data_IF_551545103916
#
_entry.id   IF_551545103916
#
_cell.length_a   1.000
_cell.length_b   1.000
_cell.length_c   1.000
_cell.angle_alpha   90.00
_cell.angle_beta   90.00
_cell.angle_gamma   90.00
#
_symmetry.space_group_name_H-M   'P 1'
#
loop_
_entity.id
_entity.type
_entity.pdbx_description
1 polymer ?
#
# COMPACT_ATOMS: atom_id res chain seq x y z
N UNK A 1 4.17 -17.86 17.99
CA UNK A 1 4.02 -16.57 18.40
C UNK A 1 3.51 -15.77 17.05
N UNK A 2 2.92 -14.83 16.98
CA UNK A 2 2.42 -14.62 15.16
C UNK A 2 2.90 -13.23 15.33
N UNK A 3 4.11 -13.55 13.89
CA UNK A 3 4.64 -12.78 13.49
C UNK A 3 4.28 -11.45 12.56
N UNK A 4 4.33 -10.46 13.48
CA UNK A 4 3.74 -8.95 12.89
C UNK A 4 4.46 -8.69 11.50
N UNK A 5 3.74 -9.00 10.67
CA UNK A 5 4.39 -8.67 9.08
C UNK A 5 3.99 -7.04 8.77
N UNK A 6 5.40 -6.50 8.26
CA UNK A 6 5.60 -4.80 8.28
C UNK A 6 5.55 -4.83 6.61
N UNK A 7 4.76 -3.91 5.92
CA UNK A 7 4.69 -3.76 4.59
C UNK A 7 4.93 -2.13 4.25
N UNK A 8 5.89 -2.04 3.45
CA UNK A 8 6.42 -0.29 3.03
C UNK A 8 5.11 0.28 2.39
N UNK A 9 5.25 1.78 2.79
CA UNK A 9 3.64 2.18 1.86
C UNK A 9 4.71 3.86 2.22
N UNK A 10 4.33 4.48 0.82
CA UNK A 10 4.77 5.73 0.57
C UNK A 10 3.39 6.63 0.97
N UNK A 11 3.75 7.98 1.81
CA UNK A 11 2.52 8.88 2.18
C UNK A 11 3.56 9.98 1.92
N UNK A 12 2.19 11.35 1.84
CA UNK A 12 2.46 12.64 2.05
C UNK A 12 1.03 13.30 2.43
N UNK A 13 1.22 14.43 3.07
CA UNK A 13 0.04 15.42 3.12
C UNK A 13 -0.38 16.49 2.08
N UNK A 14 -1.25 16.30 1.61
CA UNK A 14 -1.68 17.30 0.45
C UNK A 14 -3.06 17.68 1.25
N UNK A 15 -3.21 19.14 1.59
CA UNK A 15 -4.17 20.09 2.40
C UNK A 15 -4.18 19.09 3.53
N UNK A 16 -5.66 19.01 4.13
CA UNK A 16 -6.09 18.05 5.18
C UNK A 16 -6.31 16.75 5.02
N UNK A 17 -5.51 16.38 3.99
CA UNK A 17 -5.51 14.85 3.58
C UNK A 17 -4.30 13.95 3.15
N UNK A 18 -4.34 13.18 4.25
CA UNK A 18 -2.87 12.31 3.68
C UNK A 18 -3.53 11.14 3.25
N UNK A 19 -2.50 10.67 2.05
CA UNK A 19 -2.66 10.25 0.80
C UNK A 19 -1.03 9.52 1.03
N UNK A 20 -1.21 8.50 -0.06
CA UNK A 20 -0.43 7.13 0.27
C UNK A 20 -0.85 5.89 -0.67
N UNK A 21 0.12 5.11 -0.53
CA UNK A 21 0.13 3.69 -1.90
C UNK A 21 1.19 2.71 -0.66
N UNK A 22 0.86 1.20 -1.00
CA UNK A 22 1.80 0.44 -0.47
C UNK A 22 2.89 0.17 -1.77
N UNK A 23 4.17 0.50 -1.11
CA UNK A 23 5.25 -0.02 -2.85
C UNK A 23 5.12 -0.81 -3.09
N UNK A 24 4.26 -2.11 -2.97
CA UNK A 24 4.28 -3.33 -4.00
C UNK A 24 3.01 -3.06 -4.50
N UNK A 25 2.37 -1.70 -4.71
CA UNK A 25 1.53 -1.39 -5.69
C UNK A 25 0.93 0.07 -6.12
N UNK A 26 2.33 0.39 -6.54
CA UNK A 26 2.42 1.83 -6.78
C UNK A 26 1.07 2.74 -7.28
N UNK A 27 0.36 1.93 -8.28
CA UNK A 27 -0.63 2.54 -8.75
C UNK A 27 -1.88 3.02 -8.09
N UNK A 28 -2.11 2.36 -6.85
CA UNK A 28 -3.25 2.24 -6.19
C UNK A 28 -2.87 2.80 -4.87
N UNK A 29 -3.37 4.04 -5.06
CA UNK A 29 -3.45 5.42 -3.90
C UNK A 29 -4.86 5.03 -3.17
N UNK A 30 -4.44 5.49 -1.96
CA UNK A 30 -5.78 5.96 -0.86
C UNK A 30 -5.49 7.02 -0.05
N UNK A 31 -6.30 7.79 0.79
CA UNK A 31 -6.47 8.95 1.62
C UNK A 31 -7.16 8.73 3.03
N UNK A 32 -6.67 9.42 3.80
CA UNK A 32 -7.53 9.51 4.74
C UNK A 32 -7.68 11.33 5.58
N UNK A 33 -8.35 10.91 6.43
CA UNK A 33 -8.16 12.75 7.21
C UNK A 33 -7.49 12.40 8.77
N UNK A 34 -6.65 11.34 8.86
CA UNK A 34 -5.96 11.57 9.39
C UNK A 34 -4.63 10.32 8.57
N UNK A 35 -3.65 10.28 9.44
CA UNK A 35 -2.18 9.04 9.66
C UNK A 35 -2.65 7.55 9.51
N UNK A 36 -3.79 7.62 10.63
CA UNK A 36 -4.54 6.41 11.12
C UNK A 36 -5.25 6.13 10.20
N UNK A 37 -6.18 6.57 9.58
CA UNK A 37 -7.39 6.74 8.60
C UNK A 37 -6.65 6.07 7.40
N UNK A 38 -5.50 6.79 7.06
CA UNK A 38 -5.06 6.12 5.35
C UNK A 38 -4.56 4.80 6.12
N UNK A 39 -3.81 4.43 7.07
CA UNK A 39 -3.33 3.23 6.86
C UNK A 39 -4.04 2.12 7.39
N UNK A 40 -5.39 2.21 7.82
CA UNK A 40 -6.33 1.39 7.96
C UNK A 40 -7.01 1.53 6.12
N UNK A 41 -7.38 2.37 5.69
CA UNK A 41 -7.22 2.23 4.06
C UNK A 41 -6.59 1.05 3.30
N UNK A 42 -5.27 1.28 3.49
CA UNK A 42 -4.33 0.77 2.94
C UNK A 42 -3.93 -0.60 3.56
N UNK A 43 -4.35 -0.78 4.45
CA UNK A 43 -4.52 -2.49 4.74
C UNK A 43 -5.97 -2.86 4.00
N UNK A 44 -6.79 -2.54 3.86
CA UNK A 44 -8.13 -3.15 3.39
C UNK A 44 -7.52 -3.10 1.87
N UNK A 45 -6.74 -2.23 1.25
CA UNK A 45 -5.96 -2.42 0.13
C UNK A 45 -4.86 -3.58 -0.06
N UNK A 46 -4.28 -3.62 0.56
CA UNK A 46 -3.59 -5.11 1.04
C UNK A 46 -3.85 -6.29 0.96
N UNK A 47 -4.83 -6.36 2.14
CA UNK A 47 -6.36 -7.91 1.75
C UNK A 47 -6.84 -8.25 0.51
N UNK A 48 -7.45 -6.99 -0.20
CA UNK A 48 -7.86 -6.94 -1.48
C UNK A 48 -6.81 -7.51 -2.30
N UNK A 49 -5.87 -7.19 -2.65
CA UNK A 49 -4.52 -7.45 -3.66
C UNK A 49 -3.89 -9.21 -3.74
N UNK A 50 -4.14 -9.24 -1.96
CA UNK A 50 -3.54 -10.90 -1.61
C UNK A 50 -4.31 -11.43 -1.57
N UNK A 51 -5.69 -11.10 -2.14
CA UNK A 51 -6.63 -12.65 -1.85
C UNK A 51 -6.57 -13.56 -3.27
N UNK A 52 -6.12 -13.08 -4.19
CA UNK A 52 -5.34 -13.53 -5.72
C UNK A 52 -6.97 -13.62 -6.40
N UNK A 53 -7.54 -12.74 -6.19
CA UNK A 53 -8.95 -12.80 -7.12
C UNK A 53 -8.88 -11.83 -7.97
N UNK A 54 -7.91 -10.47 -7.73
CA UNK A 54 -7.34 -9.94 -9.02
C UNK A 54 -6.71 -9.83 -10.08
N UNK A 55 -6.97 -10.25 -11.60
CA UNK A 55 -5.90 -10.43 -12.71
C UNK A 55 -5.44 -8.84 -13.22
N UNK A 56 -4.37 -9.70 -13.10
CA UNK A 56 -3.19 -8.65 -14.26
C UNK A 56 -2.79 -7.43 -12.71
N UNK A 57 -2.92 -7.56 -11.50
CA UNK A 57 -1.82 -6.73 -10.84
C UNK A 57 -0.77 -6.80 -10.93
N UNK A 58 -0.21 -5.63 -10.92
CA UNK A 58 1.18 -4.97 -11.10
C UNK A 58 2.25 -5.14 -10.14
N UNK A 59 3.29 -5.63 -9.87
CA UNK A 59 4.30 -6.09 -9.11
C UNK A 59 5.51 -4.94 -9.54
N UNK A 60 6.41 -4.75 -8.36
CA UNK A 60 7.46 -4.18 -7.99
C UNK A 60 8.49 -5.33 -8.00
N UNK A 61 9.37 -5.52 -8.92
CA UNK A 61 10.77 -6.04 -8.62
C UNK A 61 11.90 -5.49 -9.06
N UNK A 62 13.32 -5.78 -8.52
CA UNK A 62 14.61 -5.20 -8.26
C UNK A 62 15.07 -5.80 -10.24
N UNK A 63 15.89 -5.24 -10.28
CA UNK A 63 17.13 -6.07 -11.40
C UNK A 63 18.27 -5.54 -10.96
N UNK A 64 19.11 -6.18 -10.61
CA UNK A 64 20.96 -6.10 -10.73
C UNK A 64 21.40 -5.78 -11.99
N UNK A 65 22.02 -4.88 -11.70
CA UNK A 65 23.00 -4.00 -12.71
C UNK A 65 24.33 -4.77 -12.90
N UNK A 66 24.65 -5.70 -13.11
CA UNK A 66 26.13 -5.91 -13.35
C UNK A 66 27.21 -4.95 -14.09
#
# INVERSE_FOLDING_TARGET
>A
METIKKKKYIYWQDEDMFIGYLEEYPDYWTQGTSLEELQNNLLDLYHEFTSDNIPAIRKVAELELL
#
